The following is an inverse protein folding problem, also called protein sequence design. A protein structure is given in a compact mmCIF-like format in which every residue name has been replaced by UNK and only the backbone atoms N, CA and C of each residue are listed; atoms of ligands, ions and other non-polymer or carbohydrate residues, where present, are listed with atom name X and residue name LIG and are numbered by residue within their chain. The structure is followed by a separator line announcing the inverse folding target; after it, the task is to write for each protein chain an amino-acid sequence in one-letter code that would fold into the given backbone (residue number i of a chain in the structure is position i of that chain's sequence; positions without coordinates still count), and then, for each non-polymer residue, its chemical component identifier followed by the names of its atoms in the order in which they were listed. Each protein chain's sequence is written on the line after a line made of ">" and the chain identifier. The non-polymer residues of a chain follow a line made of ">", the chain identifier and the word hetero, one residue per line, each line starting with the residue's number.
data_IF_669273398199
#
_entry.id   IF_669273398199
#
_cell.length_a   1.000
_cell.length_b   1.000
_cell.length_c   1.000
_cell.angle_alpha   90.00
_cell.angle_beta   90.00
_cell.angle_gamma   90.00
#
_symmetry.space_group_name_H-M   'P 1'
#
loop_
_entity.id
_entity.type
_entity.pdbx_description
1 polymer ?
#
# COMPACT_ATOMS: atom_id res chain seq x y z
N UNK A 1 -7.08 23.25 -2.51
CA UNK A 1 -6.72 23.97 -1.54
C UNK A 1 -8.11 24.13 -0.55
N UNK A 2 -9.38 24.36 -1.04
CA UNK A 2 -10.60 24.63 -0.01
C UNK A 2 -10.46 23.72 0.63
N UNK A 3 -10.38 22.32 0.34
CA UNK A 3 -11.23 21.06 1.36
C UNK A 3 -9.62 21.11 2.46
N UNK A 4 -8.38 21.38 2.25
CA UNK A 4 -7.80 21.01 2.98
C UNK A 4 -7.63 22.58 3.84
N UNK A 5 -8.42 23.54 3.54
CA UNK A 5 -8.35 24.60 4.91
C UNK A 5 -9.94 24.30 5.53
N UNK A 6 -11.16 23.84 5.12
CA UNK A 6 -12.05 23.61 5.83
C UNK A 6 -11.39 22.28 6.91
N UNK A 7 -10.91 21.30 6.60
CA UNK A 7 -10.51 20.47 7.49
C UNK A 7 -9.19 20.81 8.42
N UNK A 8 -8.27 21.71 8.17
CA UNK A 8 -7.86 22.12 8.88
C UNK A 8 -8.34 23.17 10.16
N UNK A 9 -9.80 24.16 9.62
CA UNK A 9 -10.65 24.75 10.47
C UNK A 9 -11.77 23.66 11.17
N UNK A 10 -11.73 22.55 10.99
CA UNK A 10 -12.36 21.75 11.66
C UNK A 10 -11.46 20.63 12.58
N UNK A 11 -10.40 20.52 12.16
CA UNK A 11 -9.65 20.47 13.74
C UNK A 11 -9.05 21.40 14.62
N UNK A 12 -9.09 22.55 14.35
CA UNK A 12 -9.13 23.80 15.41
C UNK A 12 -9.60 23.40 16.28
N UNK A 13 -8.97 23.19 17.78
CA UNK A 13 -9.42 22.63 18.53
C UNK A 13 -9.81 21.42 19.23
N UNK A 14 -9.50 20.88 18.55
CA UNK A 14 -9.74 18.93 18.66
C UNK A 14 -8.52 18.82 19.83
N UNK A 15 -8.84 17.81 20.93
CA UNK A 15 -7.67 18.07 21.84
C UNK A 15 -6.75 17.08 21.52
N UNK A 16 -5.92 16.46 22.26
CA UNK A 16 -4.51 16.05 21.96
C UNK A 16 -5.32 14.37 22.09
N UNK A 17 -4.49 13.53 21.24
CA UNK A 17 -4.63 12.01 21.78
C UNK A 17 -4.08 11.58 22.98
N UNK A 18 -4.99 11.16 23.78
CA UNK A 18 -4.69 10.62 24.95
C UNK A 18 -3.59 9.84 25.22
N UNK A 19 -3.43 9.06 24.26
CA UNK A 19 -1.76 7.87 24.06
C UNK A 19 -1.19 8.78 23.81
N UNK A 20 -0.90 10.02 23.31
CA UNK A 20 0.42 10.71 22.99
C UNK A 20 0.30 11.74 24.62
N UNK A 21 -0.39 12.02 25.24
CA UNK A 21 -0.47 12.86 26.35
C UNK A 21 0.11 12.06 27.21
N UNK A 22 -0.11 10.67 27.23
CA UNK A 22 0.80 8.74 28.29
C UNK A 22 1.95 9.42 28.16
N UNK A 23 2.15 9.13 26.78
CA UNK A 23 3.92 9.54 26.40
C UNK A 23 4.30 10.49 26.37
N UNK A 24 4.00 11.65 27.18
CA UNK A 24 4.40 12.60 27.69
C UNK A 24 4.77 13.19 28.91
N UNK A 25 3.75 12.40 29.83
CA UNK A 25 3.31 12.13 31.40
C UNK A 25 2.88 13.01 31.82
N UNK A 26 1.94 13.54 30.64
CA UNK A 26 0.77 14.25 30.83
C UNK A 26 -0.81 13.79 31.12
N UNK A 27 -0.41 12.60 32.53
CA UNK A 27 -1.50 11.89 32.81
C UNK A 27 -2.52 12.25 32.99
N UNK A 28 -3.20 13.49 33.79
CA UNK A 28 -4.22 14.44 34.43
C UNK A 28 -5.04 14.38 32.72
N UNK A 29 -4.21 15.23 32.09
CA UNK A 29 -4.87 15.66 31.05
C UNK A 29 -5.46 14.33 30.09
N UNK A 30 -4.68 13.15 29.66
CA UNK A 30 -4.84 12.52 28.97
C UNK A 30 -6.30 11.78 30.11
N UNK A 31 -6.33 11.79 31.63
CA UNK A 31 -7.11 11.18 31.60
C UNK A 31 -8.47 11.80 31.83
N UNK A 32 -8.77 13.16 31.70
CA UNK A 32 -9.85 14.38 31.59
C UNK A 32 -10.68 13.97 30.40
N UNK A 33 -9.34 13.78 29.25
CA UNK A 33 -10.18 14.09 27.63
C UNK A 33 -10.88 12.79 27.22
N UNK A 34 -10.43 11.48 28.42
CA UNK A 34 -11.07 10.31 27.56
C UNK A 34 -12.35 10.27 28.86
N UNK A 35 -12.15 10.74 30.27
CA UNK A 35 -13.90 11.08 30.88
C UNK A 35 -14.65 11.57 29.95
N UNK A 36 -14.06 13.31 29.55
CA UNK A 36 -14.81 13.72 28.42
C UNK A 36 -15.60 13.04 28.00
N UNK A 37 -15.12 12.61 26.82
CA UNK A 37 -15.35 11.99 25.28
C UNK A 37 -15.89 10.40 25.17
N UNK A 38 -15.39 9.39 26.69
CA UNK A 38 -15.43 8.02 26.63
C UNK A 38 -16.55 7.79 27.63
N UNK A 39 -16.48 8.67 28.57
CA UNK A 39 -17.11 9.01 29.98
C UNK A 39 -16.30 7.62 31.12
N UNK A 40 -16.82 7.30 32.14
CA UNK A 40 -16.50 7.53 33.52
C UNK A 40 -15.70 6.19 33.55
N UNK A 41 -16.46 5.11 32.44
CA UNK A 41 -16.30 3.66 32.64
C UNK A 41 -14.62 3.39 31.92
N UNK A 42 -14.44 4.31 30.99
CA UNK A 42 -13.32 3.81 30.37
C UNK A 42 -11.80 3.92 31.03
N UNK A 43 -11.27 2.61 31.26
CA UNK A 43 -10.08 2.97 32.06
C UNK A 43 -9.00 2.64 30.80
N UNK A 44 -8.07 3.89 31.38
CA UNK A 44 -6.78 4.19 30.25
C UNK A 44 -6.01 2.77 30.87
N UNK A 45 -5.80 1.76 30.51
CA UNK A 45 -4.73 0.81 30.87
C UNK A 45 -3.07 1.42 30.82
N UNK A 46 -2.94 1.16 31.90
CA UNK A 46 -1.51 1.97 32.65
C UNK A 46 -0.08 1.32 31.65
N UNK A 47 -0.37 0.66 30.74
CA UNK A 47 0.40 0.55 29.32
C UNK A 47 1.25 1.90 29.25
N UNK A 48 1.80 2.16 29.89
CA UNK A 48 3.16 3.24 29.84
C UNK A 48 4.07 2.43 29.05
N UNK A 49 3.93 1.96 27.90
CA UNK A 49 4.43 1.80 27.00
C UNK A 49 6.13 2.77 26.96
N UNK A 50 6.92 2.94 27.91
CA UNK A 50 7.97 4.00 27.95
C UNK A 50 8.27 3.65 26.43
N UNK A 51 8.55 4.87 25.96
CA UNK A 51 8.55 5.72 24.81
C UNK A 51 10.32 5.26 24.78
N UNK A 52 10.74 3.64 23.87
CA UNK A 52 11.86 3.53 23.92
C UNK A 52 11.99 3.81 22.02
N UNK A 53 12.73 5.15 22.34
CA UNK A 53 13.07 5.33 20.72
C UNK A 53 13.64 4.34 19.71
N UNK A 54 13.40 3.81 19.78
CA UNK A 54 13.52 2.48 18.31
C UNK A 54 13.74 2.88 17.30
N UNK A 55 15.09 3.03 17.36
CA UNK A 55 16.09 3.27 16.06
C UNK A 55 15.52 2.96 14.85
N UNK A 56 15.61 3.61 13.74
CA UNK A 56 15.55 2.57 12.52
C UNK A 56 16.39 1.41 12.14
N UNK A 57 17.50 0.90 12.76
CA UNK A 57 18.45 0.16 12.64
C UNK A 57 17.67 -1.30 13.64
N UNK A 58 16.44 -0.62 13.79
CA UNK A 58 16.17 -2.32 14.68
C UNK A 58 14.74 -2.16 13.59
N UNK A 59 14.30 -2.06 12.53
CA UNK A 59 14.03 -2.76 11.29
C UNK A 59 14.68 -3.76 10.61
N UNK A 60 15.99 -3.55 10.54
CA UNK A 60 16.81 -4.49 9.69
C UNK A 60 17.65 -5.46 10.80
N UNK A 61 16.87 -5.22 12.07
CA UNK A 61 17.53 -6.79 12.76
C UNK A 61 16.65 -8.21 12.35
N UNK A 62 17.52 -9.16 13.03
CA UNK A 62 17.28 -10.32 11.84
C UNK A 62 15.53 -11.02 12.65
N UNK A 63 14.69 -10.74 13.53
CA UNK A 63 13.69 -10.63 13.39
C UNK A 63 12.79 -9.86 12.83
N UNK A 64 13.02 -8.25 12.27
CA UNK A 64 11.84 -8.09 11.60
C UNK A 64 11.87 -7.70 10.20
N UNK A 65 13.71 -7.92 10.01
CA UNK A 65 14.34 -7.52 8.46
C UNK A 65 13.49 -7.97 7.54
N UNK A 66 12.73 -9.23 7.46
CA UNK A 66 12.06 -10.11 6.25
C UNK A 66 10.93 -9.35 6.16
N UNK A 67 9.77 -8.91 7.01
CA UNK A 67 8.76 -7.45 7.26
C UNK A 67 8.90 -6.45 6.43
N UNK A 68 10.72 -6.18 6.86
CA UNK A 68 10.52 -4.71 6.29
C UNK A 68 11.25 -4.71 4.75
N UNK A 69 11.71 -6.14 4.36
CA UNK A 69 12.06 -6.36 3.04
C UNK A 69 10.36 -6.36 2.38
N UNK A 70 9.85 -7.14 2.68
CA UNK A 70 8.33 -7.83 2.12
C UNK A 70 7.65 -6.25 1.83
N UNK A 71 7.59 -5.50 2.95
CA UNK A 71 7.00 -4.29 2.71
C UNK A 71 7.15 -3.35 1.87
N UNK A 72 8.46 -3.16 1.62
CA UNK A 72 8.94 -1.72 0.83
C UNK A 72 9.14 -2.58 -0.57
N UNK A 73 9.46 -3.80 -0.98
CA UNK A 73 9.42 -4.67 -2.23
C UNK A 73 8.08 -4.17 -2.88
N UNK A 74 6.80 -4.49 -1.90
CA UNK A 74 5.41 -4.81 -1.73
C UNK A 74 5.02 -3.57 -2.72
N UNK A 75 5.43 -2.01 -1.82
CA UNK A 75 4.86 -1.28 -1.99
C UNK A 75 5.57 -0.28 -3.44
N UNK A 76 7.18 -0.43 -3.83
CA UNK A 76 7.76 -0.10 -4.74
C UNK A 76 7.01 -0.98 -5.84
N UNK A 77 7.00 -2.05 -5.66
CA UNK A 77 6.26 -3.11 -6.83
C UNK A 77 4.88 -2.50 -7.42
N UNK A 78 3.81 -2.12 -6.42
CA UNK A 78 2.93 -1.76 -7.20
C UNK A 78 2.56 -0.09 -7.50
N UNK A 79 3.22 0.99 -6.69
CA UNK A 79 4.04 1.79 -7.00
C UNK A 79 4.30 2.29 -8.52
N UNK A 80 5.14 1.68 -9.00
CA UNK A 80 6.09 1.66 -10.51
C UNK A 80 4.82 1.42 -11.57
N UNK A 81 4.16 0.39 -11.54
CA UNK A 81 2.92 0.48 -12.62
C UNK A 81 1.65 1.59 -12.24
N UNK A 82 1.74 2.00 -11.33
CA UNK A 82 0.76 2.45 -10.89
C UNK A 82 1.38 4.34 -11.61
N UNK A 83 2.46 4.75 -11.78
CA UNK A 83 2.65 5.87 -12.69
C UNK A 83 2.59 5.71 -14.07
N UNK A 84 2.90 4.46 -14.72
CA UNK A 84 2.88 3.64 -15.90
C UNK A 84 1.19 3.90 -16.53
N UNK A 85 0.09 3.52 -15.56
CA UNK A 85 -1.15 4.23 -16.19
C UNK A 85 -1.30 5.55 -16.50
N UNK A 86 -0.73 6.66 -15.43
CA UNK A 86 -0.87 7.95 -15.82
C UNK A 86 -0.10 8.62 -17.43
N UNK A 87 1.45 8.26 -17.26
CA UNK A 87 1.57 7.85 -18.54
C UNK A 87 1.18 7.90 -20.32
N UNK A 88 0.58 6.73 -19.52
CA UNK A 88 0.03 5.88 -20.88
C UNK A 88 -1.09 6.30 -21.48
N UNK A 89 -2.38 7.02 -20.37
CA UNK A 89 -3.15 7.54 -20.58
C UNK A 89 -3.63 8.47 -22.22
N UNK A 90 -2.56 9.40 -22.37
CA UNK A 90 -2.81 10.10 -23.47
C UNK A 90 -2.40 9.10 -24.70
N UNK A 91 -1.80 8.20 -24.60
CA UNK A 91 -1.20 6.56 -25.92
C UNK A 91 -3.12 6.22 -26.37
N UNK A 92 -3.03 5.92 -24.58
CA UNK A 92 -4.60 5.09 -24.63
C UNK A 92 -5.74 5.67 -25.10
N UNK A 93 -6.17 7.07 -25.16
CA UNK A 93 -6.94 8.20 -25.34
C UNK A 93 -6.98 7.91 -26.67
N UNK A 94 -5.60 8.21 -27.43
CA UNK A 94 -5.65 8.63 -28.59
C UNK A 94 -6.64 7.22 -29.47
N UNK A 95 -6.20 5.86 -29.22
CA UNK A 95 -6.11 4.36 -29.35
C UNK A 95 -8.11 4.67 -29.39
N UNK A 96 -8.89 5.02 -28.52
CA UNK A 96 -10.34 4.84 -28.52
C UNK A 96 -10.90 5.66 -29.15
N UNK A 97 -10.05 7.25 -29.69
CA UNK A 97 -10.61 8.50 -30.44
C UNK A 97 -11.18 9.43 -29.79
N UNK A 98 -10.79 9.52 -28.54
CA UNK A 98 -10.86 10.69 -27.20
C UNK A 98 -9.44 11.22 -27.46
N UNK A 99 -10.16 12.69 -28.24
CA UNK A 99 -9.33 13.51 -28.24
C UNK A 99 -9.04 14.46 -27.18
N UNK A 100 -10.07 14.52 -27.08
CA UNK A 100 -10.54 15.26 -25.33
C UNK A 100 -9.29 14.34 -23.80
N UNK A 101 -8.23 15.38 -23.50
CA UNK A 101 -7.97 15.03 -22.44
C UNK A 101 -8.21 14.52 -21.23
N UNK A 102 -9.62 15.18 -20.62
CA UNK A 102 -10.36 15.45 -19.95
C UNK A 102 -11.60 14.41 -19.71
N UNK A 103 -11.67 14.15 -20.70
CA UNK A 103 -12.97 13.18 -21.23
C UNK A 103 -11.97 11.37 -20.78
N UNK A 104 -10.93 11.66 -20.98
CA UNK A 104 -9.62 10.39 -21.12
C UNK A 104 -9.19 10.27 -19.40
N UNK A 105 -9.25 11.31 -18.86
CA UNK A 105 -8.79 11.41 -17.51
C UNK A 105 -9.95 11.27 -16.75
N UNK A 106 -10.82 11.54 -16.72
CA UNK A 106 -12.19 11.03 -16.13
C UNK A 106 -12.95 9.98 -16.25
N UNK A 107 -12.81 9.45 -17.45
CA UNK A 107 -13.37 8.01 -17.34
C UNK A 107 -11.73 6.97 -16.75
N UNK A 108 -10.66 7.33 -16.46
CA UNK A 108 -9.80 6.47 -16.01
C UNK A 108 -9.70 6.79 -14.02
N UNK A 109 -10.34 8.17 -13.66
CA UNK A 109 -10.64 7.73 -12.26
C UNK A 109 -11.80 7.38 -12.28
N UNK A 110 -12.77 7.37 -12.83
CA UNK A 110 -13.88 6.55 -12.99
C UNK A 110 -14.05 4.38 -12.41
N UNK A 111 -12.89 4.36 -13.62
CA UNK A 111 -12.21 2.71 -13.29
C UNK A 111 -11.81 2.67 -11.83
N UNK A 112 -10.94 3.75 -11.75
CA UNK A 112 -10.04 3.61 -10.57
C UNK A 112 -10.67 3.31 -8.78
N UNK A 113 -12.08 4.58 -9.12
CA UNK A 113 -12.91 4.52 -7.94
C UNK A 113 -13.92 2.91 -8.02
N UNK A 114 -14.13 2.58 -8.71
CA UNK A 114 -15.31 1.15 -9.25
C UNK A 114 -13.49 0.18 -8.71
N UNK A 115 -12.54 -0.09 -9.27
CA UNK A 115 -11.41 -0.56 -8.43
C UNK A 115 -11.26 -0.32 -7.28
N UNK A 116 -11.57 0.54 -6.34
CA UNK A 116 -11.47 0.73 -5.20
C UNK A 116 -12.48 0.48 -4.37
N UNK A 117 -14.00 0.68 -4.70
CA UNK A 117 -14.69 -0.17 -3.92
C UNK A 117 -14.42 -1.67 -4.55
N UNK A 118 -14.64 -2.04 -5.69
CA UNK A 118 -14.13 -3.45 -5.33
C UNK A 118 -13.02 -4.43 -4.24
N UNK A 119 -12.15 -3.55 -4.40
CA UNK A 119 -10.79 -3.74 -3.43
C UNK A 119 -11.21 -3.85 -2.05
N UNK A 120 -11.98 -2.59 -1.81
CA UNK A 120 -13.00 -2.62 -0.28
C UNK A 120 -13.61 -3.57 0.06
N UNK A 121 -14.56 -4.28 -1.07
CA UNK A 121 -15.28 -5.27 -0.78
C UNK A 121 -14.20 -6.88 -0.65
N UNK A 122 -13.13 -7.16 -1.92
CA UNK A 122 -12.44 -7.98 -1.81
C UNK A 122 -11.62 -8.35 -0.14
N UNK A 123 -11.11 -7.50 0.46
CA UNK A 123 -10.27 -7.23 1.64
C UNK A 123 -11.30 -7.57 2.68
N UNK A 124 -11.93 -7.65 2.60
CA UNK A 124 -12.74 -8.20 3.33
C UNK A 124 -13.74 -9.60 3.31
N UNK A 125 -13.64 -10.25 1.89
CA UNK A 125 -14.06 -11.15 1.80
C UNK A 125 -13.07 -12.23 1.77
N UNK A 126 -11.66 -11.84 1.10
CA UNK A 126 -10.37 -12.77 0.90
C UNK A 126 -9.66 -12.28 1.85
N UNK A 127 -8.30 -13.40 2.42
CA UNK A 127 -7.52 -13.34 3.28
C UNK A 127 -6.50 -12.29 2.24
N UNK A 128 -5.86 -11.60 3.04
CA UNK A 128 -5.19 -10.11 2.44
C UNK A 128 -3.84 -11.60 1.86
N UNK A 129 -3.10 -11.98 2.29
CA UNK A 129 -2.41 -12.59 1.36
C UNK A 129 -2.78 -12.99 -0.16
N UNK A 130 -3.97 -14.01 0.31
CA UNK A 130 -4.56 -14.43 -1.02
C UNK A 130 -5.04 -13.34 -2.24
N UNK A 131 -5.31 -12.65 -1.83
CA UNK A 131 -5.89 -11.07 -2.62
C UNK A 131 -4.74 -10.56 -2.95
N UNK A 132 -3.43 -10.18 -2.53
CA UNK A 132 -2.37 -9.85 -2.90
C UNK A 132 -2.00 -10.69 -3.76
N UNK A 133 -1.69 -11.93 -3.45
CA UNK A 133 -1.25 -12.91 -4.80
C UNK A 133 -1.72 -12.75 -6.16
N UNK A 134 -2.95 -13.38 -5.81
CA UNK A 134 -3.76 -13.17 -6.85
C UNK A 134 -3.74 -11.89 -7.97
N UNK A 135 -3.94 -10.51 -7.38
CA UNK A 135 -3.59 -9.31 -7.67
C UNK A 135 -2.06 -9.18 -8.02
N UNK A 136 -1.02 -9.88 -7.95
CA UNK A 136 0.04 -9.61 -8.56
C UNK A 136 -0.33 -10.57 -10.03
N UNK A 137 -0.40 -11.81 -9.61
CA UNK A 137 -0.51 -12.81 -11.09
C UNK A 137 -1.22 -11.92 -12.02
N UNK A 138 -2.68 -11.43 -11.48
CA UNK A 138 -3.38 -10.91 -12.88
C UNK A 138 -2.79 -9.95 -13.10
N UNK A 139 -2.16 -9.39 -12.29
CA UNK A 139 -1.55 -7.59 -12.92
C UNK A 139 -0.26 -8.05 -13.94
N UNK A 140 0.17 -8.80 -13.98
CA UNK A 140 1.34 -9.73 -14.30
C UNK A 140 0.91 -9.90 -15.56
N UNK A 141 0.25 -10.80 -15.68
CA UNK A 141 -0.58 -11.51 -16.83
C UNK A 141 -1.35 -10.76 -17.68
N UNK A 142 -2.23 -9.68 -16.89
CA UNK A 142 -2.33 -8.33 -18.20
C UNK A 142 -1.18 -7.93 -18.87
N UNK A 143 -0.21 -7.78 -18.23
CA UNK A 143 0.98 -6.73 -18.65
C UNK A 143 1.52 -7.55 -19.89
N UNK A 144 1.66 -8.81 -19.61
CA UNK A 144 2.35 -10.20 -20.46
C UNK A 144 1.48 -10.19 -21.80
N UNK A 145 0.13 -10.10 -21.51
CA UNK A 145 -1.10 -10.86 -22.38
C UNK A 145 -0.57 -8.88 -23.41
N UNK A 146 -0.79 -7.87 -23.27
CA UNK A 146 -0.82 -6.54 -23.93
C UNK A 146 0.50 -6.49 -24.33
N UNK A 147 1.81 -7.30 -23.71
CA UNK A 147 3.35 -7.33 -24.76
C UNK A 147 2.85 -7.76 -26.13
N UNK A 148 2.13 -9.11 -25.72
CA UNK A 148 1.50 -9.98 -26.93
C UNK A 148 1.37 -9.24 -27.90
N UNK A 149 0.22 -8.43 -27.92
CA UNK A 149 -1.07 -8.01 -29.00
C UNK A 149 -0.63 -7.28 -30.10
N UNK A 150 -0.74 -7.17 -31.01
CA UNK A 150 -0.73 -6.05 -31.76
C UNK A 150 -0.88 -4.95 -31.49
N UNK A 151 -0.48 -3.42 -31.87
CA UNK A 151 -0.85 -1.87 -31.11
C UNK A 151 -2.21 -1.66 -31.85
N UNK A 152 -2.76 -1.10 -31.05
CA UNK A 152 -5.03 -1.17 -31.42
C UNK A 152 -5.67 -1.76 -31.90
N UNK A 153 -5.26 -2.93 -31.00
CA UNK A 153 -6.11 -4.00 -30.66
C UNK A 153 -6.96 -3.47 -29.90
N UNK A 154 -8.66 -3.45 -29.84
CA UNK A 154 -9.62 -3.71 -28.96
C UNK A 154 -9.08 -4.27 -27.40
N UNK A 155 -8.82 -6.07 -27.50
CA UNK A 155 -8.45 -6.48 -26.27
C UNK A 155 -7.26 -5.97 -25.53
N UNK A 156 -6.52 -4.69 -26.42
CA UNK A 156 -5.51 -3.96 -25.17
C UNK A 156 -6.33 -2.90 -24.49
N UNK A 157 -7.24 -2.32 -24.96
CA UNK A 157 -8.46 -1.65 -24.37
C UNK A 157 -8.68 -2.89 -23.11
N UNK A 158 -9.76 -3.27 -23.04
CA UNK A 158 -9.83 -4.75 -22.29
C UNK A 158 -9.03 -4.75 -21.12
N UNK A 159 -7.91 -5.11 -21.30
CA UNK A 159 -6.63 -5.51 -20.39
C UNK A 159 -6.39 -4.22 -20.26
N UNK A 160 -6.13 -3.12 -20.32
CA UNK A 160 -5.67 -1.81 -19.52
C UNK A 160 -6.77 -1.48 -18.44
N UNK A 161 -8.23 -1.34 -18.63
CA UNK A 161 -9.22 -1.81 -18.18
C UNK A 161 -9.57 -2.13 -16.63
N UNK A 162 -9.17 -3.88 -16.67
CA UNK A 162 -8.86 -4.87 -16.27
C UNK A 162 -7.39 -4.56 -14.72
N UNK A 163 -6.34 -3.87 -16.04
CA UNK A 163 -5.23 -3.73 -14.94
C UNK A 163 -5.44 -2.67 -13.94
N UNK A 164 -5.97 -1.31 -14.74
CA UNK A 164 -6.38 -0.50 -13.95
C UNK A 164 -7.86 -0.33 -12.67
N UNK A 165 -7.96 -1.90 -12.80
CA UNK A 165 -9.33 -1.89 -12.12
C UNK A 165 -8.44 -2.48 -10.89
N UNK A 166 -7.90 -3.68 -11.29
CA UNK A 166 -7.13 -4.39 -10.15
C UNK A 166 -6.22 -3.91 -9.97
N UNK A 167 -5.01 -3.22 -9.91
CA UNK A 167 -4.12 -1.91 -9.37
C UNK A 167 -5.04 -1.40 -8.25
N UNK A 168 -5.76 -0.59 -8.83
CA UNK A 168 -6.62 0.57 -7.82
C UNK A 168 -7.31 -0.63 -6.57
N UNK A 169 -7.71 -1.50 -6.67
CA UNK A 169 -8.53 -2.34 -6.28
C UNK A 169 -7.52 -2.98 -5.01
N UNK A 170 -5.77 -3.44 -5.24
CA UNK A 170 -5.08 -4.12 -4.76
C UNK A 170 -4.72 -3.10 -3.59
N UNK A 171 -4.43 -1.31 -3.93
CA UNK A 171 -3.89 -0.54 -3.18
C UNK A 171 -4.59 -0.01 -2.03
N UNK A 172 -5.67 -0.45 -1.76
CA UNK A 172 -6.20 -0.54 -0.36
C UNK A 172 -5.60 -1.52 0.61
N UNK A 173 -4.77 -2.51 0.13
CA UNK A 173 -4.12 -3.04 1.05
C UNK A 173 -2.56 -2.49 1.13
N UNK A 174 -2.25 -1.48 0.76
CA UNK A 174 -1.24 -0.45 0.61
C UNK A 174 -1.19 -0.19 2.76
N UNK A 175 -2.21 0.82 2.87
CA UNK A 175 -2.61 1.23 4.28
C UNK A 175 -2.64 0.29 5.39
N UNK A 176 -3.04 -1.31 4.93
CA UNK A 176 -3.45 -2.43 5.70
C UNK A 176 -2.41 -2.93 6.24
N UNK A 177 -1.67 -3.70 5.28
CA UNK A 177 -0.48 -4.58 5.11
C UNK A 177 0.75 -4.28 5.87
N UNK A 178 0.80 -3.12 5.88
CA UNK A 178 2.14 -2.77 6.93
C UNK A 178 1.50 -2.41 8.29
N UNK A 179 0.27 -1.64 8.48
CA UNK A 179 -0.01 -1.42 9.93
C UNK A 179 0.16 -2.63 10.49
N UNK A 180 -0.45 -3.58 10.08
CA UNK A 180 -0.24 -5.21 10.37
C UNK A 180 0.75 -5.98 10.19
N UNK A 181 1.81 -5.44 9.81
CA UNK A 181 2.65 -6.52 9.54
C UNK A 181 3.90 -6.26 10.50
N UNK A 182 3.99 -5.24 11.70
CA UNK A 182 4.76 -4.49 12.60
C UNK A 182 4.17 -4.02 14.11
N UNK A 183 4.68 -4.75 14.85
CA UNK A 183 4.57 -4.45 16.12
C UNK A 183 4.30 -2.83 16.74
N UNK A 184 3.45 -3.05 17.52
CA UNK A 184 2.83 -1.26 17.57
C UNK A 184 3.70 -0.32 18.16
N UNK A 185 5.07 -1.03 18.67
CA UNK A 185 6.49 -0.16 19.00
C UNK A 185 7.07 0.54 17.72
N UNK A 186 6.92 -0.44 16.63
CA UNK A 186 7.80 -0.02 15.06
C UNK A 186 7.24 0.19 14.17
N UNK A 187 5.71 -0.14 14.52
CA UNK A 187 5.26 0.07 13.13
C UNK A 187 4.63 1.99 12.50
N UNK A 188 4.96 2.72 12.96
CA UNK A 188 5.20 3.99 12.67
C UNK A 188 5.94 4.18 11.98
N UNK A 189 7.44 3.71 12.60
CA UNK A 189 8.61 3.34 11.84
C UNK A 189 8.73 2.46 10.24
N UNK A 190 8.17 1.72 10.36
CA UNK A 190 8.00 0.75 9.38
C UNK A 190 7.23 0.95 8.37
N UNK A 191 6.04 1.69 8.55
CA UNK A 191 5.07 2.05 7.56
C UNK A 191 5.37 2.98 6.69
N UNK A 192 6.72 4.01 7.55
CA UNK A 192 7.69 5.26 7.34
C UNK A 192 8.33 4.63 6.43
N UNK A 193 8.87 3.91 7.03
CA UNK A 193 10.18 3.34 5.87
C UNK A 193 9.73 2.63 4.28
N UNK A 194 8.61 1.71 4.95
CA UNK A 194 8.32 1.26 3.59
C UNK A 194 7.04 2.29 2.44
N UNK A 195 7.11 3.26 3.24
CA UNK A 195 6.38 4.56 1.73
C UNK A 195 7.86 5.38 1.28
N UNK A 196 8.79 5.69 2.40
CA UNK A 196 9.62 6.46 1.81
C UNK A 196 10.24 5.19 1.17
N UNK A 197 10.50 3.93 0.93
CA UNK A 197 10.99 2.95 -0.06
C UNK A 197 10.11 3.21 -1.22
N UNK A 198 8.79 3.74 -1.26
CA UNK A 198 7.65 3.45 -2.20
C UNK A 198 8.21 4.74 -3.17
N UNK A 199 8.38 5.75 -2.60
CA UNK A 199 9.15 7.00 -3.00
C UNK A 199 10.39 6.69 -4.19
N UNK A 200 11.18 6.15 -3.60
CA UNK A 200 11.98 6.25 -4.35
C UNK A 200 12.00 5.47 -5.53
N UNK A 201 11.40 4.32 -5.29
CA UNK A 201 10.92 3.30 -6.38
C UNK A 201 10.24 4.67 -7.83
N UNK A 202 8.77 5.58 -7.21
CA UNK A 202 8.28 6.18 -8.12
C UNK A 202 9.28 6.89 -8.62
N UNK A 203 10.14 7.66 -7.69
CA UNK A 203 10.97 8.40 -8.71
C UNK A 203 12.31 7.65 -9.88
N UNK A 204 12.15 6.70 -9.00
CA UNK A 204 13.35 5.75 -10.31
C UNK A 204 12.58 5.74 -11.47
N UNK A 205 10.88 4.98 -11.44
CA UNK A 205 10.41 4.70 -12.32
C UNK A 205 9.65 6.12 -13.25
N UNK A 206 9.83 7.10 -12.79
CA UNK A 206 9.60 8.20 -13.65
C UNK A 206 10.49 8.92 -14.17
N UNK A 207 11.86 8.55 -13.74
CA UNK A 207 12.64 9.09 -14.50
C UNK A 207 13.59 7.88 -15.52
N UNK A 208 13.21 6.67 -15.48
CA UNK A 208 13.51 5.19 -16.13
C UNK A 208 12.88 5.21 -17.46
N UNK A 209 11.41 5.30 -16.91
CA UNK A 209 10.57 5.03 -18.00
C UNK A 209 10.22 5.33 -19.54
N UNK A 210 10.28 7.17 -19.27
CA UNK A 210 10.29 7.44 -20.71
C UNK A 210 11.86 6.99 -21.51
N UNK A 211 12.63 6.71 -20.81
CA UNK A 211 14.22 6.29 -21.58
C UNK A 211 14.12 5.38 -22.25
N UNK A 212 13.25 4.01 -20.98
CA UNK A 212 13.06 2.29 -21.40
C UNK A 212 12.29 2.39 -22.82
N UNK A 213 10.98 3.42 -22.79
CA UNK A 213 10.26 3.36 -23.64
C UNK A 213 10.49 3.92 -25.09
N UNK A 214 11.51 5.07 -24.86
CA UNK A 214 11.91 5.35 -26.58
C UNK A 214 13.08 4.53 -27.16
N UNK A 215 14.36 4.07 -25.82
CA UNK A 215 15.09 3.17 -26.67
C UNK A 215 14.80 1.65 -26.86
N UNK A 216 13.71 0.86 -26.13
CA UNK A 216 13.36 -0.14 -26.43
C UNK A 216 11.83 -0.35 -26.45
N UNK A 217 11.35 0.48 -26.77
CA UNK A 217 9.59 0.46 -26.95
C UNK A 217 8.85 -0.09 -26.04
N UNK A 218 7.23 -0.06 -26.69
CA UNK A 218 6.47 -0.42 -25.60
C UNK A 218 6.21 -1.83 -24.91
N UNK A 219 6.54 -2.86 -26.13
CA UNK A 219 6.53 -4.10 -25.75
C UNK A 219 7.94 -4.32 -24.17
N UNK A 220 9.26 -4.14 -24.45
CA UNK A 220 9.84 -4.02 -23.62
C UNK A 220 9.74 -3.37 -22.38
N UNK A 221 9.37 -2.11 -22.41
CA UNK A 221 8.13 -1.76 -21.08
C UNK A 221 7.46 -2.29 -20.70
N UNK A 222 6.29 -2.67 -21.40
CA UNK A 222 5.52 -3.81 -20.82
C UNK A 222 5.96 -5.42 -20.07
N UNK A 223 7.21 -6.25 -20.60
CA UNK A 223 7.25 -7.15 -20.19
C UNK A 223 8.62 -6.59 -18.74
N UNK A 224 8.90 -5.47 -18.78
CA UNK A 224 9.71 -4.85 -17.70
C UNK A 224 9.32 -4.62 -16.12
N UNK A 225 7.75 -4.25 -16.87
CA UNK A 225 6.71 -4.15 -15.44
C UNK A 225 6.45 -5.34 -15.53
N UNK A 226 6.08 -6.51 -15.95
CA UNK A 226 5.46 -7.59 -15.46
C UNK A 226 6.52 -8.37 -14.47
N UNK A 227 7.54 -7.80 -15.15
CA UNK A 227 9.06 -8.32 -14.19
C UNK A 227 8.98 -8.09 -12.96
N UNK A 228 8.71 -6.36 -12.42
CA UNK A 228 8.58 -5.93 -11.49
C UNK A 228 7.16 -6.63 -10.53
N UNK A 229 6.37 -6.79 -11.23
CA UNK A 229 4.87 -7.47 -10.56
C UNK A 229 5.77 -9.32 -10.34
N UNK A 230 6.22 -9.40 -11.37
CA UNK A 230 6.72 -10.81 -10.87
C UNK A 230 7.63 -11.12 -9.37
N UNK A 231 8.39 -10.34 -8.99
CA UNK A 231 9.07 -9.83 -7.97
C UNK A 231 8.58 -9.53 -6.70
N UNK A 232 7.40 -8.84 -6.81
CA UNK A 232 6.61 -8.20 -5.95
C UNK A 232 5.74 -9.93 -5.70
N UNK A 233 5.42 -10.67 -6.71
CA UNK A 233 4.69 -11.77 -6.35
C UNK A 233 5.53 -12.90 -5.51
N UNK A 234 6.91 -12.65 -6.04
CA UNK A 234 7.62 -13.87 -5.06
C UNK A 234 8.13 -13.69 -3.90
N UNK A 235 8.29 -12.07 -3.34
CA UNK A 235 8.57 -11.70 -2.32
C UNK A 235 7.05 -11.69 -1.37
N UNK A 236 6.41 -11.84 -2.34
CA UNK A 236 4.81 -11.93 -1.59
C UNK A 236 4.66 -13.22 -0.99
N UNK A 237 4.70 -14.33 -1.54
CA UNK A 237 4.96 -15.45 -1.75
C UNK A 237 5.38 -16.20 -0.85
N UNK A 238 6.81 -15.91 -0.78
CA UNK A 238 7.98 -16.31 -0.01
C UNK A 238 7.73 -15.68 1.94
N UNK A 239 7.20 -14.25 1.80
CA UNK A 239 7.93 -13.34 2.87
C UNK A 239 6.31 -12.81 3.61
N UNK A 240 5.12 -12.96 2.55
CA UNK A 240 4.04 -12.19 3.13
C UNK A 240 2.95 -12.85 4.36
N UNK A 241 3.10 -12.25 5.76
CA UNK A 241 2.28 -12.73 6.39
C UNK A 241 0.91 -12.80 6.59
N UNK A 242 -0.02 -14.04 6.88
CA UNK A 242 -1.16 -13.93 7.15
C UNK A 242 -1.77 -13.35 8.16
N UNK A 243 -2.37 -12.13 7.75
CA UNK A 243 -2.57 -10.84 8.57
C UNK A 243 -4.40 -10.95 9.28
N UNK A 244 -5.02 -11.94 8.17
CA UNK A 244 -6.61 -11.20 8.28
C UNK A 244 -6.58 -12.26 9.76
N UNK A 245 -7.83 -10.96 10.33
CA UNK A 245 -8.73 -12.05 11.94
C UNK A 245 -7.69 -12.43 13.21
N UNK A 246 -6.89 -11.80 12.58
CA UNK A 246 -6.02 -11.51 13.86
C UNK A 246 -5.89 -9.97 14.48
N UNK A 247 -5.46 -10.08 15.96
CA UNK A 247 -5.71 -8.99 16.99
C UNK A 247 -4.41 -7.98 16.08
N UNK A 248 -4.22 -7.25 16.27
CA UNK A 248 -3.17 -6.32 15.88
C UNK A 248 -2.07 -6.60 16.61
N UNK A 249 -1.98 -6.85 18.07
CA UNK A 249 -1.15 -7.07 18.64
C UNK A 249 -0.80 -8.63 18.18
N UNK A 250 -1.49 -9.70 18.11
CA UNK A 250 -1.21 -11.03 17.39
C UNK A 250 -0.31 -10.74 16.20
N UNK A 251 -1.08 -10.08 15.18
CA UNK A 251 -0.11 -10.05 13.91
C UNK A 251 0.97 -9.15 14.05
N UNK A 252 1.27 -8.27 14.76
CA UNK A 252 2.94 -7.86 15.04
C UNK A 252 3.51 -8.93 15.29
N UNK A 253 3.24 -10.40 16.22
CA UNK A 253 4.16 -11.02 16.76
C UNK A 253 4.32 -12.41 15.89
N UNK A 254 3.01 -12.60 14.88
CA UNK A 254 3.01 -13.94 14.05
C UNK A 254 4.63 -14.78 13.58
N UNK A 255 5.78 -13.93 13.78
CA UNK A 255 6.63 -14.14 12.85
C UNK A 255 7.99 -14.58 14.21
N UNK A 256 7.87 -14.27 15.18
CA UNK A 256 8.18 -14.89 16.49
C UNK A 256 8.08 -15.66 17.15
N UNK A 257 7.21 -16.73 16.70
CA UNK A 257 6.28 -17.86 17.50
C UNK A 257 6.92 -19.32 17.19
N UNK A 258 7.98 -18.81 15.48
CA UNK A 258 8.10 -20.40 14.79
C UNK A 258 9.62 -20.63 15.75
N UNK A 259 10.24 -20.06 16.58
CA UNK A 259 11.84 -20.75 16.81
C UNK A 259 11.83 -20.83 18.12
N UNK A 260 10.76 -21.17 18.68
CA UNK A 260 10.87 -21.66 20.64
C UNK A 260 10.19 -22.72 20.58
N UNK A 261 9.28 -23.41 19.25
CA UNK A 261 8.71 -25.13 19.44
C UNK A 261 9.42 -25.96 19.25
N UNK A 262 10.60 -25.94 19.33
CA UNK A 262 11.52 -27.16 19.23
C UNK A 262 12.81 -26.94 19.82
N UNK A 263 12.33 -26.85 20.97
CA UNK A 263 13.32 -27.47 22.32
C UNK A 263 12.44 -27.73 23.32
N UNK A 264 12.08 -28.43 23.63
CA UNK A 264 11.52 -29.87 24.62
C UNK A 264 11.79 -31.46 24.26
#
# INVERSE_FOLDING_TARGET
>A
ALPALLITLLRWGTPESPRWLLRQGRFAEAHAIVHRYFGPHVLLGDEVATATHKHIKTLFSSRYWRRTAFNSVFFVCLVIPWFVIYTWLPTIAQTIGLEDALTASLMLNALLIVGALLGLVLTHLLAHRRFLLGSFLLLTATLVVMACLPSGSSLTLLLFVLFSTTISAVSNLVGILPAESFPTDIRSLGVGFATAMSRLGAAVSTGLLPWVLAQWGMQATLLLLAAVLLVGFVVTWLWAPETKALPLVAAGNVGGANEHSVSV
#
